data_IF_635635488046
#
_entry.id   IF_635635488046
#
_cell.length_a   1.000
_cell.length_b   1.000
_cell.length_c   1.000
_cell.angle_alpha   90.00
_cell.angle_beta   90.00
_cell.angle_gamma   90.00
#
_symmetry.space_group_name_H-M   'P 1'
#
loop_
_entity.id
_entity.type
_entity.pdbx_description
1 polymer ?
#
# COMPACT_ATOMS: atom_id res chain seq x y z
N UNK A 1 44.24 19.24 37.70
CA UNK A 1 43.99 19.52 36.54
C UNK A 1 43.50 18.15 35.54
N UNK A 2 44.38 17.52 35.14
CA UNK A 2 43.84 16.60 34.70
C UNK A 2 42.38 15.30 35.05
N UNK A 3 42.23 15.24 36.17
CA UNK A 3 41.76 14.47 37.17
C UNK A 3 40.14 14.97 37.09
N UNK A 4 39.89 16.34 37.38
CA UNK A 4 38.99 17.73 37.36
C UNK A 4 38.25 17.35 35.68
N UNK A 5 38.80 17.76 34.60
CA UNK A 5 38.58 17.24 33.62
C UNK A 5 38.27 16.26 33.17
N UNK A 6 38.89 14.92 33.55
CA UNK A 6 37.66 13.71 33.41
C UNK A 6 36.26 13.73 33.81
N UNK A 7 36.62 13.97 35.13
CA UNK A 7 35.20 13.84 35.97
C UNK A 7 34.68 14.82 35.01
N UNK A 8 34.39 15.81 35.33
CA UNK A 8 33.39 17.25 34.24
C UNK A 8 33.24 16.40 32.90
N UNK A 9 34.03 15.57 32.20
CA UNK A 9 33.66 15.06 30.83
C UNK A 9 33.01 14.10 31.23
N UNK A 10 32.81 12.73 32.19
CA UNK A 10 32.09 11.95 32.62
C UNK A 10 31.14 12.53 32.94
N UNK A 11 30.77 13.54 33.62
CA UNK A 11 29.53 13.87 34.47
C UNK A 11 28.52 14.93 32.91
N UNK A 12 29.23 15.20 32.11
CA UNK A 12 28.80 15.83 30.88
C UNK A 12 28.28 14.43 30.12
N UNK A 13 29.05 13.39 29.76
CA UNK A 13 28.51 11.99 29.02
C UNK A 13 27.35 11.68 29.32
N UNK A 14 27.36 11.58 31.02
CA UNK A 14 26.07 11.04 31.68
C UNK A 14 24.56 12.13 31.64
N UNK A 15 24.93 13.25 31.73
CA UNK A 15 23.49 14.13 31.41
C UNK A 15 23.04 13.90 30.36
N UNK A 16 24.19 13.83 29.22
CA UNK A 16 23.48 13.53 27.56
C UNK A 16 22.84 12.00 27.24
N UNK A 17 23.77 10.99 28.33
CA UNK A 17 22.57 9.54 28.37
C UNK A 17 21.27 9.69 28.66
N UNK A 18 21.31 10.66 29.88
CA UNK A 18 19.98 10.72 30.69
C UNK A 18 19.02 11.17 29.83
N UNK A 19 19.31 12.44 29.24
CA UNK A 19 18.70 13.76 28.55
C UNK A 19 18.05 12.47 26.94
N UNK A 20 19.33 11.95 26.44
CA UNK A 20 18.88 11.14 25.14
C UNK A 20 17.50 9.74 26.12
N UNK A 21 17.75 9.64 26.67
CA UNK A 21 16.88 8.36 27.49
C UNK A 21 15.29 9.13 27.06
N UNK A 22 15.67 10.04 28.34
CA UNK A 22 14.46 10.96 28.52
C UNK A 22 13.27 11.31 27.12
N UNK A 23 14.02 11.60 25.88
CA UNK A 23 13.62 12.25 24.48
C UNK A 23 12.64 10.58 23.82
N UNK A 24 14.04 9.38 24.10
CA UNK A 24 13.67 8.58 23.12
C UNK A 24 12.44 7.54 24.13
N UNK A 25 12.17 7.49 25.68
CA UNK A 25 10.73 7.51 26.51
C UNK A 25 9.50 8.09 25.98
N UNK A 26 9.53 9.52 25.73
CA UNK A 26 8.80 9.90 25.63
C UNK A 26 8.16 10.06 23.92
N UNK A 27 8.91 9.69 23.20
CA UNK A 27 8.86 9.36 21.81
C UNK A 27 7.90 7.88 21.69
N UNK A 28 8.20 7.14 22.62
CA UNK A 28 8.01 5.40 23.00
C UNK A 28 6.76 5.75 23.08
N UNK A 29 6.20 6.74 24.40
CA UNK A 29 4.82 6.87 24.95
C UNK A 29 4.40 7.75 23.77
N UNK A 30 4.47 8.71 23.28
CA UNK A 30 3.57 9.17 21.70
C UNK A 30 3.23 8.38 20.97
N UNK A 31 4.18 7.12 20.35
CA UNK A 31 4.38 6.33 19.72
C UNK A 31 2.85 5.30 20.01
N UNK A 32 3.07 5.03 21.87
CA UNK A 32 2.14 3.99 22.23
C UNK A 32 0.16 4.65 21.97
N UNK A 33 0.36 5.69 22.84
CA UNK A 33 -0.25 6.91 22.57
C UNK A 33 -1.14 7.01 21.54
N UNK A 34 -0.22 6.80 20.02
CA UNK A 34 -0.60 7.01 18.44
C UNK A 34 -1.50 6.08 17.83
N UNK A 35 -1.46 4.42 18.74
CA UNK A 35 -1.23 3.34 18.31
C UNK A 35 -0.20 2.68 17.23
N UNK A 36 1.07 3.64 16.88
CA UNK A 36 1.83 3.53 15.90
C UNK A 36 2.79 2.18 16.57
N UNK A 37 3.02 1.17 15.65
CA UNK A 37 4.22 0.40 15.62
C UNK A 37 5.99 0.39 15.44
N UNK A 38 6.60 -0.65 15.69
CA UNK A 38 8.40 -0.10 15.35
C UNK A 38 7.75 -0.69 13.23
N UNK A 39 7.04 -1.59 12.83
CA UNK A 39 6.53 -1.85 11.64
C UNK A 39 5.68 -0.55 11.16
N UNK A 40 6.25 0.40 9.81
CA UNK A 40 5.49 1.14 9.32
C UNK A 40 3.86 0.55 8.49
N UNK A 41 2.97 0.98 8.85
CA UNK A 41 1.71 0.86 8.42
C UNK A 41 1.10 1.94 7.27
N UNK A 42 0.48 1.40 6.35
CA UNK A 42 -0.25 2.81 5.43
C UNK A 42 -1.15 3.83 6.52
N UNK A 43 -1.82 2.91 7.69
CA UNK A 43 -2.52 3.63 8.12
C UNK A 43 -2.13 4.97 8.96
N UNK A 44 -0.94 4.48 9.38
CA UNK A 44 -0.03 5.67 9.95
C UNK A 44 -0.03 7.19 9.79
N UNK A 45 -0.49 7.29 8.72
CA UNK A 45 -0.22 8.93 8.12
C UNK A 45 -1.39 9.33 8.11
N UNK A 46 -2.79 8.46 9.17
CA UNK A 46 -3.85 8.95 9.47
C UNK A 46 -3.39 9.85 10.60
N UNK A 47 -1.89 9.64 11.64
CA UNK A 47 -2.37 9.86 12.60
C UNK A 47 -1.70 11.96 12.69
N UNK A 48 -2.99 12.32 13.77
CA UNK A 48 -2.54 13.69 13.74
C UNK A 48 -1.66 14.07 15.35
N UNK A 49 -0.67 14.96 14.66
CA UNK A 49 0.49 15.45 15.84
C UNK A 49 -0.09 17.28 15.92
N UNK A 50 -0.06 17.45 17.12
CA UNK A 50 0.31 18.80 17.36
C UNK A 50 1.33 19.16 16.97
N UNK A 51 2.53 20.17 17.37
CA UNK A 51 3.24 21.28 17.72
C UNK A 51 4.26 20.65 18.25
N UNK A 52 3.73 20.19 19.43
CA UNK A 52 4.90 19.63 20.81
C UNK A 52 5.06 18.44 20.27
N UNK A 53 4.06 17.17 19.66
CA UNK A 53 4.10 16.25 18.97
C UNK A 53 5.40 16.34 18.04
N UNK A 54 5.27 17.08 16.62
CA UNK A 54 5.83 17.54 15.76
C UNK A 54 7.40 17.51 16.73
N UNK A 55 7.47 18.50 17.71
CA UNK A 55 8.87 18.85 17.76
C UNK A 55 9.61 17.81 18.76
N UNK A 56 8.46 16.87 19.80
CA UNK A 56 9.57 15.85 20.18
C UNK A 56 10.25 14.95 19.19
N UNK A 57 9.12 14.58 17.92
CA UNK A 57 10.01 13.80 16.73
C UNK A 57 11.34 14.45 16.16
N UNK A 58 11.20 15.57 15.88
CA UNK A 58 12.81 16.46 15.24
C UNK A 58 13.71 16.25 15.82
N UNK A 59 13.28 16.39 17.36
CA UNK A 59 14.88 16.40 18.78
C UNK A 59 14.97 14.62 19.18
N UNK A 60 13.98 14.25 18.88
CA UNK A 60 14.32 13.00 18.68
C UNK A 60 15.17 12.56 17.69
N UNK A 61 15.20 13.20 16.49
CA UNK A 61 16.28 12.86 15.23
C UNK A 61 17.51 13.59 15.48
N UNK A 62 17.28 14.76 16.42
CA UNK A 62 18.54 15.20 16.25
C UNK A 62 19.47 13.89 17.26
N UNK A 63 18.93 13.91 18.71
CA UNK A 63 19.60 12.86 19.21
C UNK A 63 20.36 11.71 18.99
N UNK A 64 20.14 11.27 17.66
CA UNK A 64 20.38 9.66 17.38
C UNK A 64 21.79 9.65 17.05
N UNK A 65 22.44 10.47 16.17
CA UNK A 65 23.80 10.39 16.39
C UNK A 65 24.54 10.32 17.75
N UNK A 66 23.96 10.31 18.65
CA UNK A 66 24.98 10.35 19.79
C UNK A 66 24.64 8.95 20.81
N UNK A 67 24.11 7.89 19.85
CA UNK A 67 23.46 6.66 20.67
C UNK A 67 25.17 5.56 20.40
N UNK A 68 24.55 5.14 21.10
CA UNK A 68 25.81 3.27 21.01
C UNK A 68 25.55 2.65 20.33
N UNK A 69 26.29 1.89 19.30
CA UNK A 69 25.52 1.08 18.14
C UNK A 69 24.82 0.11 18.37
N UNK A 70 25.02 -1.08 19.56
CA UNK A 70 23.81 -1.96 19.49
C UNK A 70 22.49 -1.12 19.29
N UNK A 71 22.00 0.19 20.05
CA UNK A 71 20.33 0.06 20.71
C UNK A 71 20.19 1.08 19.23
N UNK A 72 21.29 1.61 18.55
CA UNK A 72 21.07 2.53 17.15
C UNK A 72 19.90 1.80 16.26
N UNK A 73 19.59 0.98 15.74
CA UNK A 73 19.12 0.69 15.02
C UNK A 73 17.86 0.60 15.10
N UNK A 74 17.45 -0.32 16.32
CA UNK A 74 16.33 0.09 16.89
C UNK A 74 15.30 1.24 17.26
N UNK A 75 16.17 1.95 17.55
CA UNK A 75 16.01 3.41 17.77
C UNK A 75 15.88 3.66 16.52
N UNK A 76 16.61 3.45 15.78
CA UNK A 76 16.69 4.44 14.30
C UNK A 76 15.22 4.05 13.66
N UNK A 77 14.44 2.25 13.43
CA UNK A 77 13.45 2.13 13.51
C UNK A 77 12.30 2.77 13.82
N UNK A 78 12.20 3.01 15.29
CA UNK A 78 10.91 3.42 15.76
C UNK A 78 11.13 5.21 15.65
N UNK A 79 12.41 6.10 15.45
CA UNK A 79 12.19 7.50 14.91
C UNK A 79 11.18 7.67 13.76
N UNK A 80 12.12 6.84 12.79
CA UNK A 80 11.94 6.83 11.15
C UNK A 80 10.38 6.29 10.81
N UNK A 81 9.90 5.64 11.59
CA UNK A 81 8.49 5.08 11.78
C UNK A 81 7.54 5.98 12.28
N UNK A 82 8.10 6.94 13.36
CA UNK A 82 7.63 8.26 13.46
C UNK A 82 7.53 8.89 12.45
N UNK A 83 8.77 9.43 11.85
CA UNK A 83 8.98 10.09 10.67
C UNK A 83 7.76 9.99 9.83
N UNK A 84 7.83 8.42 9.33
CA UNK A 84 7.46 8.46 8.29
C UNK A 84 5.59 8.28 8.26
N UNK A 85 4.85 8.83 9.52
CA UNK A 85 4.13 8.96 9.60
C UNK A 85 3.22 10.33 9.84
N UNK A 86 4.36 11.43 9.98
CA UNK A 86 4.44 12.42 9.84
C UNK A 86 4.11 13.18 8.08
N UNK A 87 4.27 12.13 7.16
CA UNK A 87 4.94 12.52 5.86
C UNK A 87 6.70 12.65 5.65
N UNK A 88 7.11 12.70 6.46
CA UNK A 88 8.38 12.70 5.75
C UNK A 88 9.39 11.65 5.41
N UNK A 89 8.91 11.05 4.50
CA UNK A 89 9.35 9.67 3.72
C UNK A 89 10.87 9.74 3.53
N UNK A 90 11.78 11.28 2.98
CA UNK A 90 13.16 11.25 2.79
C UNK A 90 13.71 11.10 4.26
N UNK A 91 13.29 11.64 5.24
CA UNK A 91 14.00 11.29 7.01
C UNK A 91 13.80 9.70 7.16
N UNK A 92 12.76 9.21 7.16
CA UNK A 92 12.37 8.29 7.42
C UNK A 92 13.31 7.03 6.71
N UNK A 93 13.66 7.36 5.36
CA UNK A 93 14.20 6.22 4.41
C UNK A 93 15.73 6.21 4.72
N UNK A 94 15.96 7.42 4.73
CA UNK A 94 17.69 7.77 5.61
C UNK A 94 17.88 7.02 6.70
N UNK A 95 16.65 6.81 7.69
CA UNK A 95 17.09 6.13 9.36
C UNK A 95 16.91 4.73 8.66
N UNK A 96 16.02 4.46 8.16
CA UNK A 96 16.35 2.84 7.61
C UNK A 96 17.43 2.37 7.06
N UNK A 97 18.00 3.02 6.19
CA UNK A 97 19.14 2.36 5.70
C UNK A 97 20.24 2.55 6.94
N UNK A 98 20.37 3.51 7.57
CA UNK A 98 21.29 3.66 8.56
C UNK A 98 21.03 2.21 9.67
N UNK A 99 19.85 2.03 9.73
CA UNK A 99 19.48 1.55 10.74
C UNK A 99 20.20 -0.16 10.15
N UNK A 100 19.60 -0.42 8.99
CA UNK A 100 20.38 -1.91 8.14
C UNK A 100 21.65 -1.47 8.36
N UNK A 101 22.96 -0.67 8.17
CA UNK A 101 24.27 -0.29 7.93
C UNK A 101 24.62 -0.67 9.41
N UNK A 102 24.05 -0.81 10.57
CA UNK A 102 24.58 -0.06 12.14
C UNK A 102 23.68 -1.75 12.81
N UNK A 103 22.98 -2.61 11.86
CA UNK A 103 22.19 -3.49 13.01
C UNK A 103 23.38 -4.91 13.12
N UNK A 104 23.05 -5.55 14.31
CA UNK A 104 23.82 -6.57 14.41
C UNK A 104 23.10 -7.60 14.91
N UNK A 105 22.10 -7.78 14.02
CA UNK A 105 21.01 -9.14 14.14
C UNK A 105 20.40 -8.86 12.76
N UNK A 106 20.19 -9.99 12.21
CA UNK A 106 19.31 -10.05 10.95
C UNK A 106 17.51 -9.52 11.17
N UNK A 107 16.81 -9.37 12.27
CA UNK A 107 15.64 -9.11 12.62
C UNK A 107 15.19 -7.42 12.42
N UNK A 108 16.26 -6.86 12.68
CA UNK A 108 16.60 -5.57 12.79
C UNK A 108 16.88 -5.15 10.92
N UNK A 109 17.36 -5.74 10.62
CA UNK A 109 17.76 -5.44 9.22
C UNK A 109 16.74 -5.76 8.64
N UNK A 110 15.71 -6.67 8.62
CA UNK A 110 14.76 -7.27 7.95
C UNK A 110 13.46 -6.41 8.33
N UNK A 111 13.64 -6.05 9.20
CA UNK A 111 12.24 -4.87 9.86
C UNK A 111 12.58 -3.64 8.94
N UNK A 112 13.67 -3.09 9.02
CA UNK A 112 14.31 -1.74 8.49
C UNK A 112 14.01 -2.09 6.82
N UNK A 113 14.47 -3.16 6.53
CA UNK A 113 14.13 -2.83 5.19
C UNK A 113 13.10 -3.30 4.55
N UNK A 114 11.79 -3.82 5.35
CA UNK A 114 10.32 -4.08 5.24
C UNK A 114 9.59 -1.95 5.32
N UNK A 115 10.36 -1.79 6.33
CA UNK A 115 9.83 -0.37 6.59
C UNK A 115 10.27 0.71 4.89
N UNK A 116 11.71 0.19 4.33
CA UNK A 116 12.04 0.87 3.34
C UNK A 116 10.84 0.35 1.99
N UNK A 117 10.99 -0.59 2.02
CA UNK A 117 9.21 -1.11 1.09
C UNK A 117 8.34 0.11 1.51
N UNK A 118 8.12 0.05 2.54
CA UNK A 118 6.71 0.69 2.69
C UNK A 118 6.58 1.99 2.60
N UNK A 119 7.64 2.46 2.80
CA UNK A 119 8.30 4.49 2.40
C UNK A 119 8.23 4.57 0.68
N UNK A 120 9.28 3.42 0.28
CA UNK A 120 9.37 3.80 -1.15
C UNK A 120 8.23 3.87 -2.36
N UNK A 121 6.98 2.44 -1.82
CA UNK A 121 5.73 2.50 -2.16
C UNK A 121 5.49 3.70 -2.05
N UNK A 122 4.76 4.19 -1.23
CA UNK A 122 4.41 5.71 -0.87
C UNK A 122 4.87 6.63 -1.74
N UNK A 123 6.11 6.87 -1.49
CA UNK A 123 7.21 7.78 -2.55
C UNK A 123 5.98 7.57 -4.13
N UNK A 124 6.19 5.69 -4.75
CA UNK A 124 5.60 6.02 -5.87
C UNK A 124 4.12 7.02 -6.17
N UNK A 125 3.49 7.40 -4.61
CA UNK A 125 1.79 7.59 -5.30
C UNK A 125 2.19 9.46 -5.43
N UNK A 126 3.31 10.21 -4.88
CA UNK A 126 3.77 11.16 -5.12
C UNK A 126 4.13 11.42 -6.96
N UNK A 127 4.51 10.45 -7.09
CA UNK A 127 4.79 10.46 -8.56
C UNK A 127 3.80 11.07 -9.19
N UNK A 128 3.63 12.00 -10.31
CA UNK A 128 2.78 12.16 -11.83
C UNK A 128 2.89 10.73 -12.86
N UNK A 129 4.37 10.06 -13.60
CA UNK A 129 4.18 10.04 -14.62
C UNK A 129 3.78 7.97 -13.84
N UNK A 130 3.92 7.11 -14.85
CA UNK A 130 3.93 6.09 -14.59
C UNK A 130 4.96 5.68 -14.84
N UNK A 131 6.16 5.97 -15.11
CA UNK A 131 7.78 5.78 -15.96
C UNK A 131 8.30 5.84 -14.23
N UNK A 132 8.19 6.94 -13.83
CA UNK A 132 8.46 7.58 -12.48
C UNK A 132 8.25 6.43 -11.43
N UNK A 133 6.80 6.23 -11.05
CA UNK A 133 6.20 5.56 -10.30
C UNK A 133 6.79 3.53 -10.32
N UNK A 134 6.97 3.63 -11.61
CA UNK A 134 7.58 2.47 -12.02
C UNK A 134 9.00 2.45 -11.28
N UNK A 135 9.85 3.32 -11.35
CA UNK A 135 11.13 2.85 -10.97
C UNK A 135 11.31 2.99 -9.03
N UNK A 136 10.10 3.70 -8.60
CA UNK A 136 10.06 3.40 -7.03
C UNK A 136 9.34 1.82 -7.03
N UNK A 137 8.20 1.27 -7.96
CA UNK A 137 7.86 -0.28 -7.41
C UNK A 137 9.03 -0.98 -7.36
N UNK A 138 10.04 -1.19 -8.66
CA UNK A 138 11.02 -1.98 -8.34
C UNK A 138 12.16 -1.80 -7.17
N UNK A 139 12.53 -0.39 -6.88
CA UNK A 139 13.17 -0.05 -5.56
C UNK A 139 12.79 -0.61 -4.49
N UNK A 140 11.06 -0.74 -4.14
CA UNK A 140 9.98 -1.11 -3.14
C UNK A 140 10.41 -2.52 -3.08
N UNK A 141 10.57 -3.19 -4.10
CA UNK A 141 9.94 -4.84 -4.09
C UNK A 141 11.55 -5.59 -3.89
N UNK A 142 12.87 -5.25 -4.12
CA UNK A 142 14.33 -5.05 -3.93
C UNK A 142 14.12 -5.48 -2.37
N UNK A 143 13.24 -4.00 -1.61
CA UNK A 143 13.85 -3.84 -0.69
C UNK A 143 12.61 -4.90 0.19
N UNK A 144 11.61 -5.19 -0.10
CA UNK A 144 10.23 -6.63 -0.03
C UNK A 144 11.08 -7.72 0.31
N UNK A 145 11.94 -7.85 -0.92
CA UNK A 145 12.63 -9.27 -0.87
C UNK A 145 13.69 -9.71 -0.26
N UNK A 146 14.52 -8.52 0.33
CA UNK A 146 15.28 -8.28 1.08
C UNK A 146 15.01 -8.59 2.41
N UNK A 147 13.40 -8.19 2.57
CA UNK A 147 13.50 -8.38 4.06
C UNK A 147 12.26 -9.87 4.39
N UNK A 148 11.80 -10.70 3.09
CA UNK A 148 11.41 -11.80 3.09
C UNK A 148 12.73 -12.70 3.57
N UNK A 149 13.81 -12.49 2.50
CA UNK A 149 14.88 -13.55 2.65
C UNK A 149 15.40 -13.62 4.19
N UNK A 150 16.06 -12.17 4.72
CA UNK A 150 16.42 -12.10 6.17
C UNK A 150 14.96 -12.59 7.35
N UNK A 151 14.28 -12.33 6.89
CA UNK A 151 12.92 -13.11 7.93
C UNK A 151 12.71 -14.26 7.58
N UNK A 152 13.31 -15.06 6.67
CA UNK A 152 12.27 -16.80 6.50
C UNK A 152 10.82 -16.37 6.17
N UNK A 153 10.73 -15.26 5.27
CA UNK A 153 8.92 -15.49 4.61
C UNK A 153 8.20 -14.44 5.43
N UNK A 154 8.58 -14.46 7.12
CA UNK A 154 7.61 -12.99 7.93
C UNK A 154 6.98 -11.90 7.14
N UNK A 155 8.02 -11.10 6.63
CA UNK A 155 7.72 -9.90 5.52
C UNK A 155 6.40 -10.38 4.08
N UNK A 156 6.42 -11.52 3.70
CA UNK A 156 6.19 -12.02 2.27
C UNK A 156 4.48 -11.65 2.63
N UNK A 157 4.08 -10.84 1.35
CA UNK A 157 2.96 -10.44 1.25
C UNK A 157 1.60 -11.45 0.98
N UNK A 158 2.43 -12.83 -0.13
CA UNK A 158 1.47 -13.88 0.15
C UNK A 158 2.47 -15.04 -0.05
N UNK A 159 2.26 -16.58 0.25
CA UNK A 159 2.51 -17.35 0.31
C UNK A 159 3.62 -17.62 -0.68
N UNK A 160 4.68 -17.72 -0.17
CA UNK A 160 5.99 -17.85 -0.56
C UNK A 160 7.20 -19.14 -0.32
N UNK A 161 6.46 -19.78 0.90
CA UNK A 161 6.85 -20.99 1.01
C UNK A 161 6.42 -22.07 0.59
N UNK A 162 5.38 -21.93 -0.61
CA UNK A 162 4.73 -22.98 -1.73
C UNK A 162 5.49 -22.46 -2.43
N UNK A 163 6.11 -21.59 -3.24
CA UNK A 163 6.84 -21.06 -4.31
C UNK A 163 6.02 -21.40 -5.12
N UNK A 164 4.88 -21.10 -5.12
CA UNK A 164 3.78 -20.87 -6.67
C UNK A 164 3.60 -19.94 -7.28
N UNK A 165 3.99 -18.42 -6.50
CA UNK A 165 3.94 -17.43 -7.25
C UNK A 165 5.23 -16.46 -6.97
N UNK A 166 6.33 -17.27 -7.37
CA UNK A 166 7.21 -15.51 -7.85
C UNK A 166 7.17 -14.48 -8.17
N UNK A 167 7.77 -13.72 -7.21
CA UNK A 167 7.32 -11.95 -7.47
C UNK A 167 8.05 -11.78 -8.84
N UNK A 168 7.56 -10.94 -10.13
CA UNK A 168 8.20 -10.52 -11.36
C UNK A 168 8.18 -8.84 -10.66
N UNK A 169 7.16 -8.25 -10.79
CA UNK A 169 7.41 -6.90 -10.85
C UNK A 169 5.58 -6.39 -9.66
N UNK A 170 5.91 -5.15 -9.23
CA UNK A 170 4.37 -4.44 -8.80
C UNK A 170 3.94 -4.11 -9.92
N UNK A 171 2.47 -4.25 -9.95
CA UNK A 171 1.74 -3.76 -10.61
C UNK A 171 0.78 -1.96 -10.30
N UNK A 172 0.72 -2.35 -9.45
CA UNK A 172 0.48 -1.38 -8.18
C UNK A 172 -0.41 -1.61 -7.58
N UNK A 173 -0.39 -0.33 -6.24
CA UNK A 173 -1.10 -0.94 -5.26
C UNK A 173 -2.60 1.00 -4.99
N UNK A 174 -3.30 0.43 -3.59
CA UNK A 174 -3.96 1.54 -3.04
C UNK A 174 -3.81 1.25 -1.83
N UNK A 175 -4.72 1.83 -1.08
CA UNK A 175 -5.14 1.90 0.47
C UNK A 175 -5.55 0.32 1.09
N UNK A 176 -5.99 -0.14 0.09
CA UNK A 176 -6.13 -1.71 0.73
C UNK A 176 -5.24 -2.57 0.62
N UNK A 177 -4.19 -2.57 -0.34
CA UNK A 177 -3.28 -3.75 -0.99
C UNK A 177 -2.66 -3.29 -1.64
N UNK A 178 -1.51 -4.02 -2.22
CA UNK A 178 -0.97 -3.81 -3.84
C UNK A 178 -1.08 -5.26 -4.36
N UNK A 179 -1.13 -4.93 -5.50
CA UNK A 179 -1.20 -6.08 -7.13
C UNK A 179 0.44 -6.23 -7.25
N UNK A 180 0.56 -7.55 -7.42
CA UNK A 180 2.43 -8.27 -7.51
C UNK A 180 1.41 -9.36 -9.21
N UNK A 181 2.62 -8.41 -10.01
CA UNK A 181 2.80 -9.66 -11.48
C UNK A 181 3.75 -10.61 -10.82
N UNK A 182 3.09 -11.96 -10.87
CA UNK A 182 3.87 -13.10 -10.82
C UNK A 182 4.20 -14.20 -11.40
N UNK A 183 4.74 -14.87 -11.65
CA UNK A 183 5.10 -16.06 -12.55
C UNK A 183 4.17 -17.10 -11.72
N UNK A 184 3.83 -18.15 -12.38
CA UNK A 184 3.03 -19.31 -11.82
C UNK A 184 3.39 -20.63 -11.93
N UNK A 185 3.95 -21.07 -10.71
CA UNK A 185 4.37 -22.30 -10.57
C UNK A 185 3.13 -23.30 -10.16
N UNK A 186 2.08 -23.03 -10.03
CA UNK A 186 1.19 -23.89 -9.78
C UNK A 186 0.35 -24.99 -10.36
N UNK A 187 0.80 -25.94 -10.27
CA UNK A 187 -0.44 -26.86 -11.06
C UNK A 187 -1.10 -27.01 -11.68
N UNK A 188 -1.69 -26.97 -10.05
CA UNK A 188 -3.39 -26.41 -9.90
C UNK A 188 -4.41 -25.89 -11.01
N UNK A 189 -3.38 -25.03 -11.24
CA UNK A 189 -3.66 -23.39 -12.17
C UNK A 189 -3.22 -23.49 -12.83
N UNK A 190 -3.37 -24.52 -14.19
CA UNK A 190 -2.42 -24.93 -15.16
C UNK A 190 -3.19 -23.81 -17.25
N UNK A 191 -2.17 -23.80 -17.59
CA UNK A 191 -2.78 -22.38 -18.50
C UNK A 191 -2.44 -21.56 -18.29
N UNK A 192 -1.83 -21.10 -17.55
CA UNK A 192 -1.22 -19.24 -17.12
C UNK A 192 -0.04 -19.44 -16.49
N UNK A 193 0.74 -18.63 -17.48
CA UNK A 193 2.25 -18.88 -17.36
C UNK A 193 2.35 -17.53 -16.14
N UNK A 194 2.07 -16.64 -16.15
CA UNK A 194 1.61 -15.42 -15.13
C UNK A 194 0.58 -14.92 -14.74
N UNK A 195 0.54 -14.44 -13.30
CA UNK A 195 -1.11 -14.61 -12.22
C UNK A 195 -0.54 -13.25 -11.77
N UNK A 196 -1.98 -12.50 -11.52
CA UNK A 196 -1.85 -11.34 -10.61
C UNK A 196 -2.36 -11.77 -9.29
N UNK A 197 -1.18 -11.53 -8.40
CA UNK A 197 -1.33 -11.72 -6.98
C UNK A 197 -1.64 -10.25 -6.29
N UNK A 198 -2.99 -10.40 -5.53
CA UNK A 198 -3.61 -9.23 -4.95
C UNK A 198 -3.35 -9.43 -3.67
N UNK A 199 -2.27 -8.76 -2.73
CA UNK A 199 -2.53 -8.79 -1.55
C UNK A 199 -2.89 -7.62 -0.87
N UNK A 200 -3.40 -7.81 0.51
CA UNK A 200 -3.52 -6.58 1.51
C UNK A 200 -2.94 -6.14 2.33
N UNK A 201 -3.02 -5.18 3.24
CA UNK A 201 -2.09 -4.45 3.93
C UNK A 201 -2.58 -4.98 5.53
N UNK A 202 -3.87 -5.15 5.68
CA UNK A 202 -4.18 -5.66 6.73
C UNK A 202 -4.95 -7.12 7.26
N UNK A 203 -4.93 -7.48 7.89
CA UNK A 203 -5.85 -8.58 8.11
C UNK A 203 -7.14 -8.13 7.96
N UNK A 204 -7.90 -8.96 7.65
CA UNK A 204 -9.33 -9.13 7.45
C UNK A 204 -9.54 -10.04 8.44
N UNK A 205 -10.78 -10.04 9.41
CA UNK A 205 -11.09 -10.54 10.69
C UNK A 205 -12.91 -10.97 9.83
N UNK A 206 -12.80 -11.94 9.70
CA UNK A 206 -13.82 -13.09 9.35
C UNK A 206 -14.29 -14.31 9.08
N UNK A 207 -15.32 -14.58 8.39
CA UNK A 207 -15.45 -16.04 8.01
C UNK A 207 -14.72 -16.48 6.82
N UNK A 208 -14.19 -17.20 6.31
CA UNK A 208 -13.90 -17.21 5.00
C UNK A 208 -14.65 -16.45 3.71
N UNK A 209 -15.63 -16.29 3.71
CA UNK A 209 -16.21 -15.16 3.05
C UNK A 209 -16.64 -14.37 2.62
N UNK A 210 -16.24 -13.75 4.33
CA UNK A 210 -15.82 -12.15 4.50
C UNK A 210 -14.59 -11.89 3.98
N UNK A 211 -13.59 -12.91 4.54
CA UNK A 211 -12.48 -12.54 3.95
C UNK A 211 -12.39 -12.45 2.06
N UNK A 212 -12.54 -12.81 1.85
CA UNK A 212 -12.50 -13.61 0.25
C UNK A 212 -13.80 -13.30 -0.56
N UNK A 213 -14.56 -12.22 -0.15
CA UNK A 213 -16.10 -11.39 -0.63
C UNK A 213 -15.47 -11.30 -1.86
N UNK A 214 -14.52 -10.50 -1.79
CA UNK A 214 -13.93 -9.88 -3.35
C UNK A 214 -13.61 -10.85 -4.44
N UNK A 215 -12.67 -11.91 -4.95
CA UNK A 215 -12.38 -13.63 -5.75
C UNK A 215 -13.93 -13.77 -5.73
N UNK A 216 -15.11 -13.86 -4.75
CA UNK A 216 -16.43 -14.84 -5.05
C UNK A 216 -17.30 -14.27 -5.68
N UNK A 217 -17.02 -12.16 -5.42
CA UNK A 217 -18.11 -12.16 -5.95
C UNK A 217 -17.48 -11.38 -7.81
N UNK A 218 -16.36 -11.65 -7.99
CA UNK A 218 -15.62 -11.48 -9.41
C UNK A 218 -15.67 -13.13 -10.08
N UNK A 219 -15.65 -14.13 -9.55
CA UNK A 219 -15.77 -15.50 -9.69
C UNK A 219 -17.32 -15.68 -10.46
N UNK A 220 -18.55 -14.56 -10.08
CA UNK A 220 -19.91 -14.57 -10.85
C UNK A 220 -19.97 -13.99 -12.07
N UNK A 221 -18.89 -13.31 -11.89
CA UNK A 221 -19.16 -12.27 -13.33
C UNK A 221 -17.69 -12.12 -14.35
N UNK A 222 -16.97 -13.30 -13.75
CA UNK A 222 -15.54 -13.39 -14.70
C UNK A 222 -15.89 -13.73 -15.96
N UNK A 223 -15.00 -13.38 -17.13
CA UNK A 223 -14.96 -14.17 -18.17
C UNK A 223 -14.48 -12.86 -19.30
N UNK A 224 -15.45 -11.86 -20.28
CA UNK A 224 -14.69 -11.47 -21.23
C UNK A 224 -14.48 -10.09 -20.72
N UNK A 225 -15.33 -9.68 -19.72
CA UNK A 225 -14.70 -8.05 -19.17
C UNK A 225 -14.34 -8.14 -17.77
N UNK A 226 -14.03 -9.40 -16.88
CA UNK A 226 -13.58 -9.03 -16.20
C UNK A 226 -12.44 -10.20 -15.37
N UNK A 227 -11.57 -9.62 -14.97
CA UNK A 227 -10.65 -11.39 -14.75
C UNK A 227 -11.05 -12.75 -13.73
N UNK A 228 -10.63 -13.78 -14.13
CA UNK A 228 -11.01 -14.61 -13.53
C UNK A 228 -9.89 -14.87 -12.15
N UNK A 229 -10.51 -15.00 -11.08
CA UNK A 229 -10.13 -15.47 -9.83
C UNK A 229 -10.03 -16.70 -10.03
N UNK A 230 -8.49 -17.23 -9.54
CA UNK A 230 -7.91 -18.25 -10.78
C UNK A 230 -7.14 -18.70 -8.56
N UNK A 231 -7.23 -18.46 -7.87
CA UNK A 231 -6.46 -19.00 -5.94
C UNK A 231 -6.93 -17.96 -5.30
N UNK A 232 -7.13 -18.38 -3.83
CA UNK A 232 -7.01 -17.20 -2.41
C UNK A 232 -5.81 -18.15 -1.52
N UNK A 233 -5.54 -17.27 -0.75
CA UNK A 233 -4.72 -17.95 0.65
C UNK A 233 -4.34 -16.94 1.41
N UNK A 234 -3.78 -17.49 2.21
CA UNK A 234 -3.34 -16.43 3.24
C UNK A 234 -1.68 -16.82 3.43
N UNK A 235 -0.95 -15.67 3.54
CA UNK A 235 0.90 -15.57 3.34
C UNK A 235 1.26 -16.48 4.74
N UNK A 236 0.35 -16.04 5.62
CA UNK A 236 0.99 -17.30 7.05
C UNK A 236 -0.70 -18.18 6.81
N UNK A 237 -0.67 -19.16 6.09
CA UNK A 237 -1.82 -19.96 6.48
C UNK A 237 -1.87 -20.69 7.77
N UNK A 238 -1.10 -20.84 8.26
CA UNK A 238 -1.25 -21.60 10.01
C UNK A 238 -2.03 -20.59 10.52
N UNK A 239 -1.50 -19.15 11.05
CA UNK A 239 -2.39 -18.22 11.59
C UNK A 239 -3.23 -17.23 10.76
N UNK A 240 -3.81 -18.06 9.60
CA UNK A 240 -4.77 -16.89 8.65
C UNK A 240 -4.59 -15.26 8.50
N UNK A 241 -3.40 -15.01 8.35
CA UNK A 241 -2.44 -13.68 8.39
C UNK A 241 -2.00 -13.09 6.67
N UNK A 242 -2.01 -12.03 6.60
CA UNK A 242 -1.70 -12.24 5.01
C UNK A 242 -3.02 -12.45 4.25
N UNK A 243 -3.93 -12.14 3.99
CA UNK A 243 -5.27 -12.55 2.80
C UNK A 243 -4.83 -12.16 2.03
N UNK A 244 -4.31 -13.02 0.94
CA UNK A 244 -4.28 -12.41 -1.01
C UNK A 244 -5.30 -13.63 -1.45
N UNK A 245 -5.65 -12.88 -3.30
CA UNK A 245 -6.12 -14.06 -3.90
C UNK A 245 -5.22 -13.45 -5.20
N UNK A 246 -5.60 -14.49 -6.15
CA UNK A 246 -5.15 -14.89 -7.41
C UNK A 246 -5.89 -14.20 -8.47
N UNK A 247 -5.42 -14.32 -9.67
CA UNK A 247 -6.50 -13.37 -11.04
C UNK A 247 -5.96 -13.98 -12.14
N UNK A 248 -6.66 -13.90 -12.95
CA UNK A 248 -5.58 -14.13 -14.66
C UNK A 248 -4.85 -12.69 -14.46
N UNK A 249 -3.71 -13.37 -15.49
CA UNK A 249 -2.60 -11.67 -15.80
C UNK A 249 -3.11 -11.55 -17.43
N UNK A 250 -3.79 -10.77 -17.49
CA UNK A 250 -4.32 -10.34 -19.03
C UNK A 250 -2.71 -9.45 -19.74
N UNK A 251 -2.46 -10.45 -20.47
CA UNK A 251 -0.94 -10.07 -21.15
C UNK A 251 -0.92 -9.05 -22.06
N UNK A 252 -0.19 -8.24 -22.07
CA UNK A 252 -0.16 -7.15 -23.17
C UNK A 252 -1.34 -5.84 -22.52
N UNK A 253 -2.21 -6.16 -21.75
CA UNK A 253 -2.95 -4.94 -21.47
C UNK A 253 -2.02 -3.99 -20.35
N UNK A 254 -2.73 -2.68 -20.62
CA UNK A 254 -1.72 -1.74 -19.62
C UNK A 254 -3.33 -1.11 -19.36
N UNK A 255 -3.21 -0.48 -17.83
CA UNK A 255 -4.14 0.12 -17.34
C UNK A 255 -4.57 1.42 -17.96
N UNK A 256 -5.91 2.14 -18.14
CA UNK A 256 -6.06 3.45 -19.21
C UNK A 256 -5.59 4.46 -18.62
N UNK A 257 -4.81 4.97 -17.28
CA UNK A 257 -4.19 5.94 -17.21
C UNK A 257 -2.36 6.02 -17.86
N UNK A 258 -2.01 4.33 -17.52
CA UNK A 258 -0.47 4.58 -18.49
C UNK A 258 -1.31 4.57 -20.08
N UNK A 259 -2.51 3.75 -20.64
CA UNK A 259 -2.75 4.12 -21.57
C UNK A 259 -2.70 5.26 -21.81
N UNK A 260 -3.26 6.49 -21.69
CA UNK A 260 -3.47 7.81 -22.18
C UNK A 260 -1.98 8.42 -21.69
N UNK A 261 -1.39 8.17 -20.63
CA UNK A 261 0.38 8.90 -20.39
C UNK A 261 1.02 8.47 -22.25
N UNK A 262 0.98 7.49 -22.56
CA UNK A 262 1.26 6.42 -23.71
C UNK A 262 0.87 7.11 -24.61
N UNK A 263 -0.56 7.14 -25.32
CA UNK A 263 -1.03 6.92 -26.14
C UNK A 263 -1.88 8.22 -26.75
N UNK A 264 -2.30 9.41 -25.54
CA UNK A 264 -3.25 10.34 -25.50
C UNK A 264 -4.44 9.71 -25.65
N UNK A 265 -5.63 10.84 -25.25
CA UNK A 265 -6.84 10.47 -25.36
C UNK A 265 -7.12 9.65 -26.83
N UNK A 266 -8.45 8.67 -26.42
CA UNK A 266 -8.85 7.87 -27.46
C UNK A 266 -9.93 9.02 -28.29
N UNK A 267 -9.68 8.17 -30.05
CA UNK A 267 -10.68 9.25 -30.54
C UNK A 267 -12.11 8.88 -30.20
N UNK A 268 -12.63 9.46 -30.88
CA UNK A 268 -14.67 9.10 -30.31
C UNK A 268 -14.93 8.04 -30.90
N UNK A 269 -14.21 7.74 -32.26
CA UNK A 269 -14.77 6.27 -32.44
C UNK A 269 -14.16 4.96 -31.61
N UNK A 270 -13.34 4.81 -31.22
CA UNK A 270 -12.53 4.08 -29.97
C UNK A 270 -12.79 4.34 -28.64
N UNK A 271 -13.43 5.53 -28.25
CA UNK A 271 -14.00 5.67 -27.42
C UNK A 271 -15.20 5.36 -26.91
N UNK A 272 -16.10 5.30 -28.05
CA UNK A 272 -17.13 4.71 -27.76
C UNK A 272 -17.44 3.57 -27.67
N UNK A 273 -16.35 2.71 -28.42
CA UNK A 273 -15.81 1.28 -28.61
C UNK A 273 -15.24 0.62 -27.13
N UNK A 274 -14.88 1.13 -26.28
CA UNK A 274 -13.74 1.13 -24.99
C UNK A 274 -15.20 1.54 -23.93
N UNK A 275 -16.21 2.29 -24.44
CA UNK A 275 -17.41 2.64 -23.13
C UNK A 275 -18.22 2.09 -23.32
N UNK A 276 -18.94 1.09 -24.60
CA UNK A 276 -19.78 0.13 -24.97
C UNK A 276 -19.32 -1.05 -23.76
N UNK A 277 -18.27 -1.73 -23.98
CA UNK A 277 -17.10 -2.79 -23.45
C UNK A 277 -17.36 -2.48 -22.12
N UNK A 278 -17.21 -1.51 -21.41
CA UNK A 278 -17.08 -0.99 -20.10
C UNK A 278 -19.11 -1.20 -20.05
N UNK A 279 -19.91 -0.35 -20.39
CA UNK A 279 -21.15 -0.37 -20.10
C UNK A 279 -21.66 -2.32 -19.67
N UNK A 280 -21.70 -2.77 -20.71
CA UNK A 280 -21.67 -4.00 -20.79
C UNK A 280 -21.02 -4.96 -19.59
N UNK A 281 -19.95 -4.67 -19.14
CA UNK A 281 -18.94 -5.19 -17.86
C UNK A 281 -19.63 -5.42 -16.89
N UNK A 282 -20.44 -3.87 -16.63
CA UNK A 282 -20.70 -3.41 -15.64
C UNK A 282 -22.24 -3.73 -15.44
N UNK A 283 -23.14 -3.81 -17.02
CA UNK A 283 -24.13 -4.33 -16.77
C UNK A 283 -24.37 -5.67 -15.71
N UNK A 284 -23.76 -6.36 -16.53
CA UNK A 284 -23.38 -7.77 -16.46
C UNK A 284 -23.20 -8.15 -14.73
N UNK A 285 -22.15 -7.04 -14.10
CA UNK A 285 -21.82 -6.78 -12.88
C UNK A 285 -23.36 -6.79 -11.79
N UNK A 286 -23.92 -5.59 -12.58
CA UNK A 286 -25.33 -5.07 -11.85
C UNK A 286 -26.20 -5.95 -11.52
N UNK A 287 -26.87 -6.91 -12.59
CA UNK A 287 -27.45 -8.24 -12.92
C UNK A 287 -27.32 -9.13 -11.90
N UNK A 288 -26.11 -9.43 -11.31
CA UNK A 288 -25.60 -9.69 -9.85
C UNK A 288 -25.45 -9.56 -8.79
N UNK A 289 -26.20 -8.33 -9.00
CA UNK A 289 -25.81 -7.20 -7.46
C UNK A 289 -24.92 -6.97 -7.20
N UNK A 290 -23.81 -6.58 -8.21
CA UNK A 290 -22.37 -6.23 -8.21
C UNK A 290 -22.14 -4.88 -8.53
N UNK A 291 -21.68 -3.77 -7.44
CA UNK A 291 -21.29 -2.64 -8.02
C UNK A 291 -20.27 -2.38 -7.80
N UNK A 292 -19.26 -1.59 -8.93
CA UNK A 292 -18.02 -1.56 -8.89
C UNK A 292 -17.24 -0.20 -7.64
N UNK A 293 -18.08 0.93 -7.66
CA UNK A 293 -18.11 1.86 -7.33
C UNK A 293 -16.58 2.55 -6.76
N UNK A 294 -15.67 2.05 -7.75
CA UNK A 294 -14.62 2.77 -7.33
C UNK A 294 -13.88 2.76 -9.21
N UNK A 295 -15.02 3.03 -10.12
CA UNK A 295 -14.52 3.04 -11.56
C UNK A 295 -14.02 4.20 -12.10
N UNK A 296 -12.65 3.97 -12.75
CA UNK A 296 -11.54 4.83 -12.79
C UNK A 296 -11.27 4.30 -14.12
N UNK A 297 -10.65 5.28 -15.12
CA UNK A 297 -9.30 4.84 -16.27
C UNK A 297 -8.26 3.69 -15.56
N UNK A 298 -7.60 3.52 -14.50
CA UNK A 298 -6.91 2.92 -13.66
C UNK A 298 -7.46 1.62 -13.07
N UNK A 299 -8.90 1.69 -13.09
CA UNK A 299 -9.58 0.26 -13.07
C UNK A 299 -10.11 -0.37 -14.83
N UNK A 300 -9.20 -0.13 -15.58
CA UNK A 300 -9.60 -0.06 -16.75
C UNK A 300 -8.52 -1.05 -17.86
N UNK A 301 -8.20 -2.22 -17.67
CA UNK A 301 -7.18 -2.55 -18.61
C UNK A 301 -7.59 -3.00 -20.27
N UNK A 302 -6.56 -1.93 -20.90
CA UNK A 302 -6.73 -1.57 -22.01
C UNK A 302 -5.70 -2.62 -22.91
N UNK A 303 -6.06 -3.85 -24.07
CA UNK A 303 -5.10 -4.16 -24.65
C UNK A 303 -5.67 -3.94 -26.36
N UNK A 304 -4.41 -3.71 -26.87
CA UNK A 304 -4.47 -3.57 -28.28
C UNK A 304 -4.35 -5.16 -29.12
N UNK A 305 -5.93 -5.13 -29.69
CA UNK A 305 -6.02 -6.18 -30.68
C UNK A 305 -6.70 -5.74 -32.27
N UNK A 306 -6.47 -6.57 -33.33
CA UNK A 306 -6.30 -6.68 -34.20
C UNK A 306 -8.04 -5.76 -34.39
N UNK A 307 -8.86 -6.08 -33.52
CA UNK A 307 -10.39 -5.83 -33.69
C UNK A 307 -10.75 -4.59 -33.00
N UNK A 308 -9.37 -3.54 -32.33
CA UNK A 308 -9.61 -2.55 -31.56
C UNK A 308 -9.21 -2.69 -30.37
N UNK A 309 -9.66 -2.03 -29.54
CA UNK A 309 -9.06 -1.83 -27.82
C UNK A 309 -10.08 -3.16 -27.46
N UNK A 310 -9.30 -4.28 -26.64
CA UNK A 310 -10.34 -4.61 -25.60
C UNK A 310 -10.11 -4.53 -24.19
N UNK A 311 -11.44 -4.61 -23.71
CA UNK A 311 -11.38 -3.95 -22.28
C UNK A 311 -11.66 -5.00 -21.09
N UNK A 312 -10.79 -5.15 -20.04
CA UNK A 312 -11.17 -5.84 -18.83
C UNK A 312 -11.34 -5.14 -17.54
N UNK A 313 -12.67 -5.07 -16.44
CA UNK A 313 -13.00 -3.97 -15.71
C UNK A 313 -11.70 -4.80 -14.53
N UNK A 314 -11.23 -4.12 -13.23
CA UNK A 314 -10.50 -4.85 -12.61
C UNK A 314 -10.96 -4.00 -11.12
N UNK A 315 -10.87 -4.63 -10.05
CA UNK A 315 -10.99 -4.00 -8.45
C UNK A 315 -12.30 -3.44 -8.55
N UNK A 316 -13.31 -4.42 -8.50
CA UNK A 316 -14.53 -4.41 -8.34
C UNK A 316 -14.48 -3.75 -6.35
N UNK A 317 -15.05 -2.78 -6.44
CA UNK A 317 -14.94 -1.94 -4.90
C UNK A 317 -16.04 -2.57 -3.59
N UNK A 318 -15.87 -4.35 -3.89
CA UNK A 318 -16.58 -5.14 -2.98
C UNK A 318 -15.69 -5.21 -1.91
N UNK A 319 -14.81 -4.36 -1.11
CA UNK A 319 -14.40 -4.49 0.16
C UNK A 319 -14.91 -4.18 1.18
N UNK A 320 -15.26 -4.27 2.43
CA UNK A 320 -15.74 -3.28 3.91
C UNK A 320 -14.39 -2.26 3.96
N UNK A 321 -13.38 -2.35 3.70
CA UNK A 321 -11.99 -1.45 3.68
C UNK A 321 -12.21 -0.21 2.64
N UNK A 322 -12.80 0.03 1.76
CA UNK A 322 -13.25 1.12 0.68
C UNK A 322 -13.75 2.19 1.40
N UNK A 323 -15.50 1.62 1.98
CA UNK A 323 -15.87 2.18 2.80
C UNK A 323 -15.32 3.32 4.22
N UNK A 324 -14.86 1.98 4.88
CA UNK A 324 -14.52 2.88 5.91
C UNK A 324 -13.23 3.84 5.59
N UNK A 325 -12.44 3.29 4.97
CA UNK A 325 -11.43 4.27 4.94
C UNK A 325 -11.69 5.45 3.98
N UNK A 326 -12.73 5.56 3.09
CA UNK A 326 -13.29 6.73 2.20
C UNK A 326 -14.23 7.46 3.72
N UNK A 327 -14.76 6.85 4.18
CA UNK A 327 -15.78 7.97 5.44
C UNK A 327 -14.84 8.30 5.97
N UNK A 328 -13.59 7.75 6.30
CA UNK A 328 -12.95 8.43 7.60
C UNK A 328 -12.46 9.54 6.81
N UNK A 329 -11.76 9.59 5.22
CA UNK A 329 -11.35 10.31 4.91
C UNK A 329 -12.05 11.89 4.35
N UNK A 330 -13.48 11.74 3.91
CA UNK A 330 -14.95 12.19 3.80
C UNK A 330 -14.78 13.77 5.23
N UNK A 331 -14.57 12.45 5.94
CA UNK A 331 -14.99 13.52 7.12
C UNK A 331 -13.78 14.54 7.75
N UNK A 332 -12.51 14.38 6.62
CA UNK A 332 -11.58 15.49 7.12
C UNK A 332 -11.16 16.22 6.11
N UNK A 333 -12.29 17.39 6.31
CA UNK A 333 -12.18 18.41 5.46
C UNK A 333 -10.99 19.71 6.44
N UNK A 334 -10.18 19.99 6.27
CA UNK A 334 -9.32 21.22 6.57
C UNK A 334 -8.07 21.32 6.63
N UNK A 335 -7.04 20.29 6.72
CA UNK A 335 -5.37 20.23 6.75
C UNK A 335 -4.63 20.01 5.29
N UNK A 336 -3.61 20.01 4.98
CA UNK A 336 -2.68 19.33 4.13
C UNK A 336 -2.54 18.01 4.14
N UNK A 337 -3.10 17.28 3.33
CA UNK A 337 -3.64 16.00 2.91
C UNK A 337 -2.27 15.25 2.69
N UNK A 338 -1.83 14.14 3.03
CA UNK A 338 -1.33 13.20 2.84
C UNK A 338 -0.80 12.83 1.77
N UNK A 339 0.18 12.45 1.56
CA UNK A 339 0.12 11.72 0.11
C UNK A 339 -0.57 10.35 -0.03
N UNK A 340 -0.62 9.42 1.26
CA UNK A 340 -1.98 8.01 1.09
C UNK A 340 -3.10 8.82 1.13
N UNK A 341 -3.20 10.05 1.81
CA UNK A 341 -4.82 10.87 1.53
C UNK A 341 -5.12 10.84 0.08
N UNK A 342 -4.13 11.79 -0.43
CA UNK A 342 -4.28 12.07 -1.80
C UNK A 342 -4.28 11.30 -2.84
N UNK A 343 -3.58 10.21 -2.43
CA UNK A 343 -4.35 8.80 -3.36
C UNK A 343 -5.13 8.01 -3.38
N UNK A 344 -6.27 7.97 -1.84
CA UNK A 344 -6.94 7.92 -1.67
C UNK A 344 -8.83 8.69 -1.85
N UNK A 345 -7.91 10.51 -2.24
CA UNK A 345 -8.63 11.62 -2.36
C UNK A 345 -8.83 11.61 -4.19
N UNK A 346 -7.60 11.27 -5.28
CA UNK A 346 -7.23 11.17 -6.43
C UNK A 346 -8.92 10.37 -7.28
N UNK A 347 -9.42 9.44 -6.29
CA UNK A 347 -10.49 8.38 -6.94
C UNK A 347 -12.05 9.27 -6.78
N UNK A 348 -12.05 10.22 -6.13
CA UNK A 348 -13.41 11.70 -6.23
C UNK A 348 -13.42 12.24 -7.11
N UNK A 349 -12.85 12.30 -8.30
CA UNK A 349 -12.38 12.85 -9.25
C UNK A 349 -13.60 12.05 -10.63
N UNK A 350 -13.92 10.80 -10.71
CA UNK A 350 -14.52 10.28 -10.87
C UNK A 350 -16.04 9.73 -10.33
N UNK A 351 -15.91 10.49 -8.72
CA UNK A 351 -16.78 9.66 -7.71
C UNK A 351 -18.37 10.62 -7.94
N UNK A 352 -19.05 10.21 -8.23
CA UNK A 352 -20.78 10.98 -7.93
C UNK A 352 -20.82 11.56 -6.33
N UNK A 353 -21.52 12.29 -6.40
CA UNK A 353 -21.37 13.40 -4.98
C UNK A 353 -22.52 12.07 -3.87
N UNK A 354 -23.19 10.90 -4.17
CA UNK A 354 -23.27 10.45 -3.06
C UNK A 354 -22.44 9.55 -2.43
N UNK A 355 -21.05 9.23 -3.25
CA UNK A 355 -19.91 8.35 -2.75
C UNK A 355 -18.85 9.93 -2.19
N UNK A 356 -19.18 10.80 -2.22
CA UNK A 356 -18.26 12.28 -1.77
C UNK A 356 -18.98 12.85 -0.15
N UNK A 357 -19.81 12.36 0.54
CA UNK A 357 -20.02 12.00 1.54
C UNK A 357 -21.52 13.25 1.71
N UNK A 358 -21.96 13.26 0.40
CA UNK A 358 -23.71 13.93 0.42
C UNK A 358 -24.46 12.42 0.16
N UNK A 359 -24.32 11.33 0.28
CA UNK A 359 -25.48 10.56 0.52
C UNK A 359 -26.85 10.40 1.31
N UNK A 360 -26.96 11.24 2.20
CA UNK A 360 -28.04 11.75 3.13
C UNK A 360 -29.25 12.58 1.92
N UNK A 361 -28.00 13.46 1.04
CA UNK A 361 -28.79 14.27 -0.13
C UNK A 361 -29.36 12.79 -1.37
N UNK A 362 -28.53 12.34 -1.75
CA UNK A 362 -28.40 11.45 -2.97
C UNK A 362 -28.20 10.50 -2.74
N UNK A 363 -28.45 9.42 -2.04
CA UNK A 363 -28.78 7.85 -1.84
C UNK A 363 -27.76 7.53 -1.15
N UNK A 364 -27.94 5.90 -1.19
CA UNK A 364 -26.93 5.27 -1.24
C UNK A 364 -25.84 4.95 -2.21
N UNK A 365 -24.88 4.52 -2.86
CA UNK A 365 -23.94 4.43 -3.97
C UNK A 365 -24.23 2.92 -4.26
N UNK A 366 -24.63 3.37 -5.66
CA UNK A 366 -25.46 1.97 -6.26
C UNK A 366 -24.87 2.05 -8.23
N UNK A 367 -25.47 0.86 -8.94
CA UNK A 367 -25.45 1.10 -10.12
C UNK A 367 -25.37 2.23 -10.73
N UNK A 368 -26.49 3.82 -10.42
CA UNK A 368 -26.36 4.90 -11.25
C UNK A 368 -24.55 5.30 -10.40
N UNK A 369 -23.97 5.01 -9.66
CA UNK A 369 -23.25 5.93 -9.28
C UNK A 369 -21.84 5.10 -10.51
N UNK A 370 -22.04 3.89 -11.04
CA UNK A 370 -20.63 2.99 -11.53
C UNK A 370 -21.34 3.83 -13.10
N UNK A 371 -22.41 4.53 -13.56
CA UNK A 371 -22.70 4.96 -14.68
C UNK A 371 -22.20 6.67 -15.11
N UNK A 372 -22.11 6.70 -13.63
CA UNK A 372 -21.33 8.35 -13.38
C UNK A 372 -20.49 8.64 -13.72
N UNK A 373 -19.48 7.56 -13.18
CA UNK A 373 -17.97 7.16 -13.33
C UNK A 373 -17.79 6.86 -14.85
#
# INVERSE_FOLDING_TARGET
TTLDKIEKDVETTKAVAIENNAILQALYGLMAQRGLSSRVSPRDEFTQYDNESQQLIEAAVEQLGQLPTPEYSQVSIKVGTALSSTGNLEKAERLFIQAIEKAQNQEDKALAYFNIFQVRWRKAFAEVTVSAKETYYAKALSALENAIDLSNGRYALHDTHKGYYPIEKFLGAGGMGCALLCQNNNDLINGHKRVVVKCFWENIAGTLREVFKEPFAMAQIAGEFVPKPLDYGYADNVNQKGPYFVTEYVEGAIDGEAWLEKNGPLSLKIGLQVGLQVAEGLRRAHEAGIYHLDLKPANLLLKQTDGGIAVKIIDFGLSRVTTSLRDVAVQRSQSSKSVFEQAVFGTLEYAPPEQRGYARQFGVPGAKSDIFA
#
